data_IF_660122864414
#
_entry.id   IF_660122864414
#
_cell.length_a   1.000
_cell.length_b   1.000
_cell.length_c   1.000
_cell.angle_alpha   90.00
_cell.angle_beta   90.00
_cell.angle_gamma   90.00
#
_symmetry.space_group_name_H-M   'P 1'
#
loop_
_entity.id
_entity.type
_entity.pdbx_description
1 polymer ?
#
# COMPACT_ATOMS: atom_id res chain seq x y z
N UNK A 1 4.43 7.93 -2.30
CA UNK A 1 3.72 8.72 -1.05
C UNK A 1 2.46 9.22 -2.36
N UNK A 2 0.96 9.17 -1.75
CA UNK A 2 0.27 9.93 -2.59
C UNK A 2 0.65 11.49 -2.47
N UNK A 3 1.21 12.14 -1.69
CA UNK A 3 1.38 13.40 -1.44
C UNK A 3 3.14 13.69 -1.63
N UNK A 4 3.83 13.76 -2.48
CA UNK A 4 5.39 13.46 -2.78
C UNK A 4 5.69 14.98 -2.03
N UNK A 5 5.50 16.19 -1.98
CA UNK A 5 5.82 17.00 -1.41
C UNK A 5 5.61 16.63 0.42
N UNK A 6 4.55 16.66 1.16
CA UNK A 6 4.69 16.46 2.37
C UNK A 6 4.90 15.35 2.28
N UNK A 7 5.65 14.36 1.78
CA UNK A 7 6.44 13.31 2.24
C UNK A 7 7.98 13.51 2.48
N UNK A 8 8.43 14.20 1.45
CA UNK A 8 9.65 15.00 1.36
C UNK A 8 10.17 16.02 2.61
N UNK A 9 9.00 16.92 2.68
CA UNK A 9 9.28 17.77 3.69
C UNK A 9 9.25 16.77 4.83
N UNK A 10 8.78 15.72 5.44
CA UNK A 10 8.73 15.34 6.38
C UNK A 10 10.20 14.33 6.93
N UNK A 11 10.27 14.08 5.83
CA UNK A 11 11.43 13.87 5.74
C UNK A 11 12.84 14.09 6.34
N UNK A 12 12.94 15.94 6.27
CA UNK A 12 13.41 16.25 6.55
C UNK A 12 13.82 16.80 8.18
N UNK A 13 12.49 16.52 8.72
CA UNK A 13 11.86 16.74 9.95
C UNK A 13 12.59 15.21 10.85
N UNK A 14 12.95 14.21 10.20
CA UNK A 14 13.31 13.14 10.98
C UNK A 14 15.23 13.46 11.61
N UNK A 15 15.35 12.68 12.99
CA UNK A 15 16.10 13.78 13.26
C UNK A 15 17.13 12.16 12.84
N UNK A 16 18.39 12.19 12.97
CA UNK A 16 19.71 11.35 12.90
C UNK A 16 19.32 10.16 11.33
N UNK A 17 18.26 10.85 10.12
CA UNK A 17 18.34 10.33 9.36
C UNK A 17 19.22 9.80 7.94
N UNK A 18 20.34 9.01 9.27
CA UNK A 18 21.88 9.01 7.60
C UNK A 18 21.56 8.08 6.58
N UNK A 19 19.73 7.24 6.59
CA UNK A 19 19.74 6.67 5.40
C UNK A 19 19.14 7.76 3.92
N UNK A 20 19.66 6.99 3.32
CA UNK A 20 19.10 7.37 1.64
C UNK A 20 17.34 7.29 1.78
N UNK A 21 16.78 8.33 0.89
CA UNK A 21 15.18 8.39 1.08
C UNK A 21 15.20 8.42 -0.40
N UNK A 22 14.51 8.14 -0.98
CA UNK A 22 13.77 8.28 -2.71
C UNK A 22 12.44 7.93 -2.19
N UNK A 23 11.69 9.24 -2.52
CA UNK A 23 9.98 9.56 -2.30
C UNK A 23 9.66 9.25 -4.00
N UNK A 24 8.91 7.93 -4.08
CA UNK A 24 7.83 7.47 -5.40
C UNK A 24 6.48 7.61 -5.33
N UNK A 25 6.03 8.50 -6.27
CA UNK A 25 4.38 8.58 -6.22
C UNK A 25 3.37 7.05 -6.82
N UNK A 26 2.95 6.90 -5.58
CA UNK A 26 2.23 5.84 -5.03
C UNK A 26 0.72 5.76 -4.50
N UNK A 27 -0.40 5.82 -4.94
CA UNK A 27 -2.36 5.66 -5.15
C UNK A 27 -2.54 4.76 -4.83
N UNK A 28 -2.62 3.78 -3.56
CA UNK A 28 -3.56 2.63 -3.14
C UNK A 28 -4.80 2.76 -4.04
N UNK A 29 -5.29 3.79 -4.22
CA UNK A 29 -6.77 4.05 -4.85
C UNK A 29 -6.86 3.72 -6.03
N UNK A 30 -5.72 3.52 -7.27
CA UNK A 30 -5.33 2.96 -8.42
C UNK A 30 -4.52 2.13 -8.55
N UNK A 31 -5.01 1.10 -9.06
CA UNK A 31 -4.28 -0.37 -9.97
C UNK A 31 -3.11 0.37 -10.74
N UNK A 32 -3.39 1.54 -11.54
CA UNK A 32 -2.48 1.71 -12.67
C UNK A 32 -1.31 2.15 -11.77
N UNK A 33 -1.34 3.17 -10.64
CA UNK A 33 -0.70 3.71 -10.18
C UNK A 33 0.33 2.36 -9.16
N UNK A 34 -0.10 1.48 -8.93
CA UNK A 34 0.55 0.58 -8.60
C UNK A 34 1.16 -0.33 -9.13
N UNK A 35 0.94 -0.58 -10.46
CA UNK A 35 1.80 -1.08 -11.68
C UNK A 35 2.69 -0.43 -11.55
N UNK A 36 2.66 0.88 -12.11
CA UNK A 36 3.72 2.70 -12.32
C UNK A 36 4.61 2.53 -10.82
N UNK A 37 3.99 2.47 -9.89
CA UNK A 37 5.06 2.28 -8.48
C UNK A 37 6.37 1.45 -9.00
N UNK A 38 5.54 -0.39 -8.59
CA UNK A 38 6.24 -1.55 -9.06
C UNK A 38 7.42 -1.00 -10.03
N UNK A 39 6.88 -0.70 -11.19
CA UNK A 39 7.70 -0.63 -12.35
C UNK A 39 9.18 0.37 -12.26
N UNK A 40 8.63 1.83 -11.68
CA UNK A 40 10.04 2.78 -11.40
C UNK A 40 10.87 2.10 -9.84
N UNK A 41 10.07 1.15 -9.06
CA UNK A 41 10.82 0.06 -7.75
C UNK A 41 12.29 -0.62 -8.69
N UNK A 42 11.59 -1.83 -9.47
CA UNK A 42 12.18 -2.51 -10.25
C UNK A 42 13.31 -1.56 -10.92
N UNK A 43 12.92 -1.06 -11.58
CA UNK A 43 14.16 0.12 -12.13
C UNK A 43 15.19 0.64 -11.10
N UNK A 44 14.88 0.63 -9.87
CA UNK A 44 15.77 1.43 -8.72
C UNK A 44 16.56 0.68 -7.64
N UNK A 45 16.02 -0.47 -7.41
CA UNK A 45 15.80 -1.24 -6.27
C UNK A 45 15.62 -2.91 -6.91
N UNK A 46 16.86 -3.61 -7.40
CA UNK A 46 17.12 -4.82 -7.26
C UNK A 46 16.97 -5.87 -6.66
N UNK A 47 17.25 -5.05 -5.33
CA UNK A 47 16.83 -5.82 -4.17
C UNK A 47 16.43 -5.60 -3.21
N UNK A 48 15.49 -5.61 -3.23
CA UNK A 48 14.42 -5.60 -1.65
C UNK A 48 14.33 -6.59 -0.63
N UNK A 49 15.14 -6.31 0.58
CA UNK A 49 14.96 -6.95 1.90
C UNK A 49 13.87 -6.96 2.28
N UNK A 50 13.08 -5.86 2.40
CA UNK A 50 11.38 -5.80 2.99
C UNK A 50 10.80 -5.21 2.54
N UNK A 51 9.77 -5.74 1.70
CA UNK A 51 8.18 -4.83 1.61
C UNK A 51 7.17 -4.54 3.38
N UNK A 52 7.10 -3.33 3.32
CA UNK A 52 6.25 -2.85 4.52
C UNK A 52 5.15 -2.43 3.85
N UNK A 53 3.70 -3.25 3.70
CA UNK A 53 2.72 -2.49 3.81
C UNK A 53 1.87 -2.21 4.63
N UNK A 54 2.34 -1.07 4.79
CA UNK A 54 1.81 -0.04 5.86
C UNK A 54 0.67 0.78 5.83
N UNK A 55 0.60 1.25 4.32
CA UNK A 55 -0.46 2.56 4.33
C UNK A 55 -1.94 1.90 4.42
N UNK A 56 -2.88 2.67 4.88
CA UNK A 56 -4.58 1.96 5.14
C UNK A 56 -5.10 3.16 5.30
N UNK A 57 -6.74 3.23 4.96
CA UNK A 57 -7.47 4.04 5.62
C UNK A 57 -8.36 3.41 6.59
N UNK A 58 -8.96 4.20 7.18
CA UNK A 58 -9.94 3.61 7.99
C UNK A 58 -11.19 4.74 8.27
N UNK A 59 -12.39 4.13 8.67
CA UNK A 59 -13.62 4.59 8.98
C UNK A 59 -13.63 6.04 7.85
N UNK A 60 -13.64 5.89 6.40
CA UNK A 60 -13.80 6.64 5.41
C UNK A 60 -15.47 6.64 4.77
N UNK A 61 -15.77 7.86 4.38
CA UNK A 61 -17.00 7.75 4.06
C UNK A 61 -17.11 6.16 2.90
N UNK A 62 -18.42 5.56 1.92
CA UNK A 62 -18.10 4.53 1.41
C UNK A 62 -18.08 4.82 0.16
N UNK A 63 -17.08 4.91 -0.65
CA UNK A 63 -17.37 5.04 -2.07
C UNK A 63 -16.48 3.63 -3.06
N UNK A 64 -16.59 3.89 -3.86
CA UNK A 64 -16.32 3.20 -5.19
C UNK A 64 -14.92 3.91 -5.72
N UNK A 65 -13.67 3.06 -5.84
CA UNK A 65 -12.67 3.37 -6.76
C UNK A 65 -12.69 3.04 -8.28
N UNK A 66 -11.80 4.47 -9.20
CA UNK A 66 -11.94 4.12 -10.29
C UNK A 66 -11.69 2.77 -10.85
N UNK A 67 -11.34 1.66 -10.00
CA UNK A 67 -11.03 0.33 -10.58
C UNK A 67 -12.14 -0.64 -10.16
N UNK A 68 -13.48 0.29 -9.62
CA UNK A 68 -14.78 -0.26 -9.77
C UNK A 68 -14.75 -1.62 -8.09
N UNK A 69 -13.53 -1.25 -7.14
CA UNK A 69 -14.05 -1.92 -6.05
C UNK A 69 -14.26 -0.72 -5.02
N UNK A 70 -14.73 -1.02 -3.85
CA UNK A 70 -14.75 -0.57 -2.63
C UNK A 70 -13.68 0.07 -1.97
N UNK A 71 -13.34 1.22 -1.39
CA UNK A 71 -12.44 1.62 -1.01
C UNK A 71 -11.28 1.23 -0.15
N UNK A 72 -12.04 0.70 1.02
CA UNK A 72 -11.19 0.48 2.16
C UNK A 72 -10.49 -1.37 1.44
N UNK A 73 -11.34 -1.70 1.37
CA UNK A 73 -10.95 -3.12 0.37
C UNK A 73 -10.13 -2.74 -0.63
N UNK A 74 -9.83 -2.04 -1.87
CA UNK A 74 -8.96 -1.52 -2.45
C UNK A 74 -7.57 -1.56 -1.44
N UNK A 75 -7.65 -0.18 -1.29
CA UNK A 75 -6.49 0.37 -0.55
C UNK A 75 -6.13 -0.64 0.69
N UNK A 76 -6.36 -0.99 1.41
CA UNK A 76 -5.78 -1.85 2.58
C UNK A 76 -5.69 -3.06 2.26
N UNK A 77 -5.90 -3.90 1.28
CA UNK A 77 -6.05 -5.26 0.70
C UNK A 77 -5.37 -5.24 -0.84
N UNK A 78 -6.43 -5.09 -1.89
CA UNK A 78 -6.40 -5.64 -3.01
C UNK A 78 -4.80 -4.77 -3.67
N UNK A 79 -4.53 -3.28 -3.39
CA UNK A 79 -3.74 -2.77 -3.51
C UNK A 79 -2.09 -3.02 -3.13
N UNK A 80 -1.88 -3.67 -2.19
CA UNK A 80 -1.25 -4.06 -1.18
C UNK A 80 -0.96 -5.49 -1.93
N UNK A 81 -1.98 -6.63 -2.15
CA UNK A 81 -1.47 -7.95 -2.58
C UNK A 81 -0.83 -7.58 -4.16
N UNK A 82 -1.60 -6.77 -5.10
CA UNK A 82 -0.77 -6.68 -6.59
C UNK A 82 0.43 -5.90 -5.68
N UNK A 83 0.77 -5.12 -5.18
CA UNK A 83 2.20 -4.77 -4.92
C UNK A 83 2.71 -5.71 -4.62
N UNK A 84 3.07 -6.41 -3.82
CA UNK A 84 3.55 -7.62 -2.89
C UNK A 84 3.52 -8.57 -4.48
N UNK A 85 2.70 -9.05 -5.16
CA UNK A 85 2.96 -9.61 -6.38
C UNK A 85 3.79 -9.08 -7.48
N UNK A 86 3.64 -8.27 -7.82
CA UNK A 86 5.04 -7.28 -8.75
C UNK A 86 5.83 -7.38 -8.23
N UNK A 87 6.36 -7.38 -6.85
CA UNK A 87 7.96 -7.48 -6.38
C UNK A 87 7.97 -8.83 -6.12
N UNK A 88 7.54 -9.60 -6.17
CA UNK A 88 7.81 -11.54 -5.46
C UNK A 88 9.38 -11.48 -5.56
N UNK A 89 9.65 -11.60 -6.88
CA UNK A 89 11.13 -11.82 -7.55
C UNK A 89 12.09 -10.99 -6.98
N UNK A 90 12.06 -9.78 -6.63
CA UNK A 90 12.85 -9.19 -6.13
C UNK A 90 12.92 -8.65 -4.15
N UNK A 91 12.05 -9.35 -3.75
CA UNK A 91 12.08 -9.75 -1.91
C UNK A 91 12.42 -11.19 -1.68
N UNK A 92 13.85 -10.47 -1.08
CA UNK A 92 14.70 -11.27 -0.43
C UNK A 92 14.75 -11.81 1.28
N UNK A 93 13.47 -11.02 2.12
CA UNK A 93 13.53 -11.26 3.57
C UNK A 93 12.56 -11.76 3.65
N UNK A 94 11.60 -10.77 3.65
CA UNK A 94 10.48 -10.62 4.49
C UNK A 94 9.12 -9.09 3.54
N UNK A 95 7.90 -9.87 3.80
CA UNK A 95 7.09 -9.13 3.18
C UNK A 95 5.99 -8.93 4.42
N UNK A 96 5.91 -7.62 5.00
CA UNK A 96 5.22 -7.22 6.48
C UNK A 96 3.75 -6.92 5.77
N UNK A 97 2.58 -6.93 6.25
CA UNK A 97 1.36 -6.15 6.13
C UNK A 97 0.96 -5.95 7.69
N UNK A 98 0.67 -4.62 8.08
CA UNK A 98 0.20 -4.12 9.21
C UNK A 98 -1.28 -4.04 8.63
N UNK A 99 -1.72 -4.59 9.90
CA UNK A 99 -3.40 -5.17 10.49
C UNK A 99 -3.62 -4.23 11.69
N UNK A 100 -4.78 -4.39 12.02
CA UNK A 100 -5.77 -3.65 13.15
C UNK A 100 -6.25 -5.04 14.03
N UNK A 101 -6.57 -4.71 14.86
CA UNK A 101 -7.91 -5.82 15.56
C UNK A 101 -8.71 -5.68 15.20
N UNK A 102 -9.21 -4.45 14.48
CA UNK A 102 -10.46 -4.70 13.86
C UNK A 102 -10.52 -5.90 12.65
N UNK A 103 -9.42 -6.49 12.09
CA UNK A 103 -9.55 -7.97 11.40
C UNK A 103 -10.65 -9.10 11.96
N UNK A 104 -10.29 -9.04 13.53
CA UNK A 104 -10.97 -9.78 14.29
C UNK A 104 -12.51 -10.13 14.49
N UNK A 105 -13.14 -8.73 13.93
CA UNK A 105 -14.72 -7.90 14.01
C UNK A 105 -15.19 -8.77 12.93
N UNK A 106 -14.39 -8.68 11.58
CA UNK A 106 -14.75 -9.55 10.23
C UNK A 106 -15.51 -10.98 10.20
N UNK A 107 -14.85 -11.37 11.34
CA UNK A 107 -15.05 -13.03 11.35
C UNK A 107 -16.47 -13.22 12.08
N UNK A 108 -17.19 -12.41 12.15
CA UNK A 108 -18.48 -12.34 13.31
C UNK A 108 -19.81 -12.29 12.42
N UNK A 109 -19.54 -11.45 11.58
CA UNK A 109 -21.18 -10.72 10.46
C UNK A 109 -21.04 -10.36 8.76
N UNK A 110 -20.51 -10.55 8.09
CA UNK A 110 -20.13 -10.78 7.03
C UNK A 110 -20.54 -11.98 6.00
N UNK A 111 -21.87 -11.41 5.91
CA UNK A 111 -22.70 -12.56 5.00
C UNK A 111 -22.19 -11.94 3.41
N UNK A 112 -20.99 -12.75 2.61
CA UNK A 112 -20.72 -12.14 1.29
C UNK A 112 -21.89 -11.91 0.37
N UNK A 113 -22.89 -12.97 0.60
CA UNK A 113 -24.44 -12.51 -0.28
C UNK A 113 -24.80 -11.01 -0.76
N UNK A 114 -24.50 -10.09 -0.21
CA UNK A 114 -24.62 -8.89 -0.49
C UNK A 114 -24.31 -8.30 -1.24
N UNK A 115 -23.24 -8.82 -2.18
CA UNK A 115 -22.76 -8.51 -3.60
C UNK A 115 -23.24 -9.50 -4.65
N UNK A 116 -24.90 -9.70 -4.73
CA UNK A 116 -25.12 -9.90 -6.20
C UNK A 116 -26.22 -9.12 -6.89
#
# INVERSE_FOLDING_TARGET
CRKIEEAERKLKEIPNSEGKFKVLPLDLQSLDSVRAFAGSVRETAPDIHVLLNNAGIMMSPHFETKDGFESQFQTNYLSHFLLSSLLLDRIRSRIVNVSSVAHVMAHRSTNWRIYK
#
